data_IF_776579857097
#
_entry.id   IF_776579857097
#
_cell.length_a   1.000
_cell.length_b   1.000
_cell.length_c   1.000
_cell.angle_alpha   90.00
_cell.angle_beta   90.00
_cell.angle_gamma   90.00
#
_symmetry.space_group_name_H-M   'P 1'
#
loop_
_entity.id
_entity.type
_entity.pdbx_description
1 polymer ?
#
# COMPACT_ATOMS: atom_id res chain seq x y z
N UNK A 1 -52.43 8.37 3.52
CA UNK A 1 -51.70 7.35 3.45
C UNK A 1 -50.78 7.23 2.38
N UNK A 2 -49.92 7.29 1.69
CA UNK A 2 -48.68 6.53 1.07
C UNK A 2 -47.36 6.86 2.11
N UNK A 3 -46.46 5.97 2.21
CA UNK A 3 -46.49 4.62 1.62
C UNK A 3 -45.38 4.48 0.74
N UNK A 4 -44.25 5.45 0.89
CA UNK A 4 -43.46 5.22 0.06
C UNK A 4 -42.04 4.47 0.50
N UNK A 5 -41.84 3.38 0.34
CA UNK A 5 -41.07 2.76 -1.15
C UNK A 5 -39.22 3.00 -1.06
N UNK A 6 -38.60 2.02 -0.41
CA UNK A 6 -37.47 2.29 -0.75
C UNK A 6 -36.63 2.42 0.36
N UNK A 7 -36.07 1.13 1.25
CA UNK A 7 -34.81 0.95 1.96
C UNK A 7 -33.90 0.90 0.53
N UNK A 8 -33.27 1.42 0.04
CA UNK A 8 -32.62 1.78 -1.08
C UNK A 8 -31.24 1.25 -0.25
N UNK A 9 -30.59 0.17 -0.86
CA UNK A 9 -29.05 -0.35 -0.59
C UNK A 9 -28.28 1.13 -1.45
N UNK A 10 -27.25 0.99 -0.67
CA UNK A 10 -26.20 1.86 -0.88
C UNK A 10 -25.80 2.95 0.72
N UNK A 11 -25.23 2.73 1.30
CA UNK A 11 -23.28 2.52 1.02
C UNK A 11 -22.88 1.61 1.87
N UNK A 12 -22.50 0.52 1.84
CA UNK A 12 -21.32 0.29 2.06
C UNK A 12 -20.49 0.75 1.94
N UNK A 13 -20.10 1.95 1.65
CA UNK A 13 -18.54 2.44 1.42
C UNK A 13 -17.65 2.01 2.27
N UNK A 14 -16.87 1.09 1.64
CA UNK A 14 -15.40 0.65 2.44
C UNK A 14 -15.07 1.98 2.87
N UNK A 15 -15.03 2.48 3.95
CA UNK A 15 -14.17 3.37 4.46
C UNK A 15 -13.21 2.83 5.07
N UNK A 16 -11.75 3.28 4.44
CA UNK A 16 -10.76 3.02 4.62
C UNK A 16 -10.37 3.29 6.00
N UNK A 17 -10.19 2.42 6.73
CA UNK A 17 -10.15 2.59 8.22
C UNK A 17 -8.69 2.93 8.93
N UNK A 18 -8.22 4.56 8.97
CA UNK A 18 -7.53 4.66 9.51
C UNK A 18 -6.59 4.29 10.61
N UNK A 19 -5.41 3.64 10.14
CA UNK A 19 -4.22 2.55 11.07
C UNK A 19 -3.17 3.16 12.18
N UNK A 20 -2.43 4.40 11.29
CA UNK A 20 -1.23 5.02 12.01
C UNK A 20 -1.85 6.11 10.87
N UNK A 21 -0.86 7.60 12.08
CA UNK A 21 -0.34 8.15 11.11
C UNK A 21 0.43 9.53 11.76
N UNK A 22 2.02 9.40 11.12
CA UNK A 22 2.76 10.26 11.55
C UNK A 22 2.97 11.76 10.68
N UNK A 23 4.50 12.40 10.83
CA UNK A 23 5.12 13.29 9.88
C UNK A 23 5.47 12.73 8.34
N UNK A 24 5.56 11.60 8.63
CA UNK A 24 5.83 10.91 7.11
C UNK A 24 5.17 9.92 6.53
N UNK A 25 4.44 9.61 6.98
CA UNK A 25 3.47 8.31 6.67
C UNK A 25 2.39 8.36 7.63
N UNK A 26 0.82 8.11 6.15
CA UNK A 26 -0.30 7.91 7.28
C UNK A 26 -0.55 5.93 6.20
N UNK A 27 -1.04 4.97 7.50
CA UNK A 27 -1.59 4.08 6.98
C UNK A 27 -2.80 3.58 7.30
N UNK A 28 -3.96 3.10 6.27
CA UNK A 28 -5.13 3.16 6.47
C UNK A 28 -5.59 1.53 5.72
N UNK A 29 -6.28 0.76 6.00
CA UNK A 29 -6.43 -0.41 6.30
C UNK A 29 -7.99 -0.33 5.09
N UNK A 30 -7.91 -1.20 3.69
CA UNK A 30 -9.48 -1.55 3.47
C UNK A 30 -9.75 -2.73 3.73
N UNK A 31 -10.83 -3.37 4.57
CA UNK A 31 -10.86 -4.25 5.26
C UNK A 31 -11.38 -5.67 4.02
N UNK A 32 -10.64 -6.65 4.36
CA UNK A 32 -11.17 -8.01 3.74
C UNK A 32 -12.28 -8.09 3.62
N UNK A 33 -12.97 -8.50 2.68
CA UNK A 33 -14.21 -8.22 2.19
C UNK A 33 -14.35 -9.50 0.69
N UNK A 34 -15.11 -10.34 0.24
CA UNK A 34 -15.38 -11.22 -0.61
C UNK A 34 -14.72 -11.63 -0.98
N UNK A 35 -13.75 -12.94 -0.22
CA UNK A 35 -12.57 -13.43 -0.95
C UNK A 35 -11.53 -12.42 -1.06
N UNK A 36 -11.20 -11.21 -1.58
CA UNK A 36 -10.69 -10.44 -1.50
C UNK A 36 -9.66 -10.42 -0.17
N UNK A 37 -8.16 -10.60 -0.04
CA UNK A 37 -7.26 -10.02 1.18
C UNK A 37 -7.86 -8.12 1.81
N UNK A 38 -7.15 -7.72 2.33
CA UNK A 38 -7.12 -6.55 2.87
C UNK A 38 -6.04 -5.89 2.59
N UNK A 39 -6.38 -4.72 2.28
CA UNK A 39 -5.77 -3.68 1.72
C UNK A 39 -4.48 -2.51 1.95
N UNK A 40 -4.09 -2.48 2.72
CA UNK A 40 -3.37 -2.05 3.25
C UNK A 40 -2.52 -0.76 2.56
N UNK A 41 -2.76 0.73 2.56
CA UNK A 41 -2.81 2.03 1.91
C UNK A 41 -1.63 2.77 2.55
N UNK A 42 0.06 2.74 2.04
CA UNK A 42 0.58 3.62 2.68
C UNK A 42 0.84 5.10 1.86
N UNK A 43 0.43 6.08 2.67
CA UNK A 43 0.57 7.31 1.90
C UNK A 43 1.17 8.05 2.29
N UNK A 44 2.79 8.82 1.75
CA UNK A 44 3.48 9.69 2.62
C UNK A 44 3.62 10.95 1.43
N UNK A 45 4.09 11.92 2.15
CA UNK A 45 4.18 13.09 1.70
C UNK A 45 5.15 13.87 1.31
N UNK A 46 6.56 13.45 0.78
CA UNK A 46 7.87 14.12 1.17
C UNK A 46 7.46 15.75 0.86
N UNK A 47 6.75 16.05 -0.41
CA UNK A 47 6.44 17.38 -0.13
C UNK A 47 5.14 17.97 -0.19
N UNK A 48 4.78 19.22 -0.16
CA UNK A 48 3.43 19.89 0.10
C UNK A 48 2.33 19.25 -1.42
N UNK A 49 3.41 19.03 -2.33
CA UNK A 49 2.89 19.24 -3.66
C UNK A 49 2.92 17.26 -4.17
N UNK A 50 3.89 16.65 -3.53
CA UNK A 50 3.83 15.37 -4.13
C UNK A 50 3.38 14.40 -2.96
N UNK A 51 2.60 13.31 -3.26
CA UNK A 51 2.10 12.07 -2.90
C UNK A 51 2.76 10.86 -3.16
N UNK A 52 3.38 10.16 -2.41
CA UNK A 52 3.49 8.62 -3.11
C UNK A 52 2.70 7.64 -2.06
N UNK A 53 1.77 6.94 -2.90
CA UNK A 53 1.39 5.25 -2.08
C UNK A 53 1.85 4.38 -2.69
N UNK A 54 1.37 3.75 -1.46
CA UNK A 54 2.31 1.85 -1.56
C UNK A 54 1.09 1.12 -1.16
N UNK A 55 0.55 0.20 -2.19
CA UNK A 55 -0.34 -0.70 -1.41
C UNK A 55 0.47 -1.64 -1.50
N UNK A 56 -0.40 -2.22 -0.39
CA UNK A 56 -0.15 -3.76 -0.03
C UNK A 56 -0.92 -5.02 0.70
N UNK A 57 -0.34 -6.02 1.00
CA UNK A 57 -1.36 -7.03 1.60
C UNK A 57 -0.33 -7.43 2.58
N UNK A 58 -1.06 -7.69 3.96
CA UNK A 58 -0.70 -8.37 5.13
C UNK A 58 -1.04 -9.34 5.04
N UNK A 59 0.03 -10.63 4.76
CA UNK A 59 -0.19 -12.16 5.10
C UNK A 59 0.80 -13.18 5.94
N UNK A 60 0.23 -13.74 7.05
CA UNK A 60 0.83 -13.99 8.27
C UNK A 60 1.59 -13.01 8.73
N UNK A 61 3.19 -13.42 8.55
CA UNK A 61 4.34 -12.92 8.98
C UNK A 61 4.81 -11.58 7.65
N UNK A 62 4.00 -11.63 7.12
CA UNK A 62 4.93 -10.96 5.68
C UNK A 62 3.91 -9.84 5.08
N UNK A 63 4.63 -8.73 4.55
CA UNK A 63 4.36 -7.91 3.63
C UNK A 63 4.12 -7.97 2.47
N UNK A 64 3.52 -8.04 1.29
CA UNK A 64 3.58 -7.98 0.14
C UNK A 64 2.89 -6.77 -0.37
N UNK A 65 4.17 -5.82 -1.18
CA UNK A 65 3.95 -4.15 -1.68
C UNK A 65 3.94 -4.40 -2.99
N UNK A 66 2.37 -3.78 -3.59
CA UNK A 66 2.51 -3.56 -5.14
C UNK A 66 3.37 -2.55 -5.62
N UNK A 67 4.42 -3.32 -6.59
CA UNK A 67 5.10 -1.74 -7.56
C UNK A 67 3.99 -0.93 -8.21
N UNK A 68 3.59 0.12 -8.55
CA UNK A 68 2.26 1.20 -9.54
C UNK A 68 3.33 0.60 -10.75
N UNK A 69 2.36 0.62 -11.59
CA UNK A 69 2.63 0.42 -13.26
C UNK A 69 3.52 1.10 -13.88
N UNK A 70 3.21 2.77 -13.53
CA UNK A 70 3.86 3.59 -13.73
C UNK A 70 5.10 3.67 -12.86
N UNK A 71 5.96 5.03 -13.58
CA UNK A 71 7.21 4.78 -13.01
C UNK A 71 7.28 5.71 -11.67
N UNK A 72 8.22 5.16 -10.40
CA UNK A 72 8.14 5.55 -9.38
C UNK A 72 8.56 6.54 -9.52
N UNK A 73 7.96 8.02 -8.82
CA UNK A 73 8.26 9.19 -8.58
C UNK A 73 9.47 9.60 -7.83
N UNK A 74 9.94 10.84 -8.17
CA UNK A 74 11.00 11.17 -7.03
C UNK A 74 10.36 11.23 -5.34
N UNK A 75 11.37 10.84 -4.55
CA UNK A 75 10.80 10.64 -3.38
C UNK A 75 10.56 8.99 -3.15
N UNK A 76 10.49 8.52 -4.07
CA UNK A 76 9.77 7.17 -3.69
C UNK A 76 10.64 5.92 -2.87
N UNK A 77 12.18 6.71 -2.52
CA UNK A 77 12.88 5.81 -2.07
C UNK A 77 12.57 6.26 -0.69
N UNK A 78 12.47 7.56 -0.04
CA UNK A 78 12.82 8.07 1.05
C UNK A 78 11.12 7.54 1.80
N UNK A 79 9.93 7.89 1.15
CA UNK A 79 8.61 6.96 0.91
C UNK A 79 8.71 5.53 1.14
N UNK A 80 9.55 4.66 0.31
CA UNK A 80 9.31 3.09 0.94
C UNK A 80 10.41 2.73 2.06
N UNK A 81 11.22 3.47 2.32
CA UNK A 81 11.98 3.46 3.53
C UNK A 81 11.15 3.71 5.12
N UNK A 82 9.95 4.76 4.60
CA UNK A 82 9.16 5.11 5.76
C UNK A 82 8.24 3.67 5.90
N UNK A 83 7.67 3.14 4.69
CA UNK A 83 7.35 1.96 5.28
C UNK A 83 7.69 0.78 5.32
N UNK A 84 9.13 0.59 5.28
CA UNK A 84 9.83 -0.56 5.62
C UNK A 84 10.05 -0.25 7.17
N UNK A 85 9.78 0.85 7.83
CA UNK A 85 10.16 0.96 9.01
C UNK A 85 8.81 0.70 9.85
N UNK A 86 7.78 1.26 9.20
CA UNK A 86 6.39 0.91 9.96
C UNK A 86 6.10 -0.49 9.86
N UNK A 87 6.65 -1.55 8.71
CA UNK A 87 6.41 -2.87 8.60
C UNK A 87 7.29 -3.58 9.83
N UNK A 88 8.12 -3.11 9.99
CA UNK A 88 8.90 -3.73 11.24
C UNK A 88 9.06 -3.10 12.61
N UNK A 89 8.14 -2.29 13.05
CA UNK A 89 7.52 -1.20 14.26
C UNK A 89 6.75 -1.87 14.63
N UNK A 90 5.55 -1.35 13.65
CA UNK A 90 3.70 -2.06 14.01
C UNK A 90 3.65 -3.12 13.36
N UNK A 91 3.97 -3.49 12.61
CA UNK A 91 3.26 -4.79 11.76
C UNK A 91 3.87 -6.23 12.80
N UNK A 92 5.47 -5.96 12.61
CA UNK A 92 6.30 -7.10 13.13
C UNK A 92 6.28 -8.39 12.14
N UNK A 93 6.11 -7.99 10.55
CA UNK A 93 6.73 -8.62 9.43
C UNK A 93 8.12 -9.00 9.49
N UNK A 94 8.28 -10.68 9.18
CA UNK A 94 9.67 -10.91 9.31
C UNK A 94 9.50 -11.12 7.94
N UNK A 95 9.32 -10.79 6.72
CA UNK A 95 9.54 -10.36 5.44
C UNK A 95 8.82 -9.50 4.86
N UNK A 96 9.21 -8.87 3.83
CA UNK A 96 8.80 -8.01 2.89
C UNK A 96 8.68 -8.33 1.27
N UNK A 97 7.95 -8.76 0.33
CA UNK A 97 7.91 -8.70 -0.85
C UNK A 97 7.44 -7.77 -1.93
N UNK A 98 8.30 -7.16 -2.57
CA UNK A 98 8.05 -6.28 -3.89
C UNK A 98 7.58 -6.76 -5.00
N UNK A 99 6.07 -6.67 -5.39
CA UNK A 99 5.40 -7.02 -6.26
C UNK A 99 5.62 -6.47 -7.35
N UNK A 100 5.50 -6.81 -8.66
CA UNK A 100 5.32 -6.32 -10.00
C UNK A 100 5.05 -7.20 -11.37
N UNK A 101 4.53 -6.23 -11.91
CA UNK A 101 4.08 -6.76 -13.30
C UNK A 101 5.23 -7.12 -14.16
N UNK A 102 5.17 -8.31 -14.17
CA UNK A 102 6.15 -9.36 -15.01
C UNK A 102 6.81 -8.76 -16.67
N UNK A 103 5.93 -8.05 -17.28
CA UNK A 103 6.41 -7.59 -18.43
C UNK A 103 6.20 -6.36 -18.55
N UNK A 104 7.37 -5.66 -17.71
CA UNK A 104 7.50 -4.38 -17.47
C UNK A 104 8.69 -4.26 -18.29
N UNK A 105 8.39 -3.13 -19.16
CA UNK A 105 9.63 -2.47 -20.00
C UNK A 105 10.67 -2.07 -19.05
N UNK A 106 10.76 -1.56 -17.75
CA UNK A 106 11.57 -0.83 -16.85
C UNK A 106 12.20 -2.10 -15.45
N UNK A 107 11.55 -3.39 -15.69
CA UNK A 107 11.96 -4.57 -15.06
C UNK A 107 13.14 -4.67 -14.66
N UNK A 108 14.32 -4.61 -15.49
CA UNK A 108 15.76 -4.45 -15.46
C UNK A 108 16.20 -3.66 -14.32
N UNK A 109 15.25 -2.32 -13.88
CA UNK A 109 15.87 -1.30 -13.60
C UNK A 109 15.44 -1.48 -11.78
N UNK A 110 13.86 -1.89 -11.86
CA UNK A 110 13.60 -2.85 -10.99
C UNK A 110 14.13 -3.49 -10.20
N UNK A 111 14.34 -4.10 -10.81
CA UNK A 111 15.47 -5.32 -10.19
C UNK A 111 16.46 -4.75 -9.44
N UNK A 112 17.17 -3.76 -10.10
CA UNK A 112 18.53 -3.19 -10.24
C UNK A 112 18.36 -2.41 -8.25
N UNK A 113 16.86 -0.95 -8.96
CA UNK A 113 17.03 -0.39 -7.56
C UNK A 113 16.63 -1.61 -5.81
N UNK A 114 15.90 -2.39 -6.26
CA UNK A 114 15.35 -3.48 -5.24
C UNK A 114 16.51 -3.87 -4.62
N UNK A 115 17.51 -4.48 -5.40
CA UNK A 115 18.73 -5.07 -5.05
C UNK A 115 19.71 -3.89 -4.00
N UNK A 116 19.97 -2.99 -4.52
CA UNK A 116 20.36 -1.53 -3.56
C UNK A 116 19.53 -1.92 -2.07
N UNK A 117 18.22 -1.80 -2.13
CA UNK A 117 18.02 -1.48 -0.77
C UNK A 117 17.91 -3.02 -0.35
N UNK A 118 18.55 -4.11 -0.84
CA UNK A 118 19.02 -5.16 -0.08
C UNK A 118 18.14 -6.52 -0.56
N UNK A 119 16.96 -6.08 -1.52
CA UNK A 119 16.09 -7.27 -1.87
C UNK A 119 16.27 -7.93 -2.51
N UNK A 120 16.09 -9.56 -2.47
CA UNK A 120 16.81 -10.27 -3.66
C UNK A 120 15.80 -10.88 -4.57
N UNK A 121 15.98 -11.60 -5.47
CA UNK A 121 14.90 -12.42 -6.68
C UNK A 121 14.74 -13.95 -6.30
#
# INVERSE_FOLDING_TARGET
IPGGRGNGTRDHTFSARPLYTDRRLTVTEEPAGNGRPGILHFLSRPTVTKTIQWDAVLGSSALYVEIPRDPLPEGSKESFTALLEYAEEHLKVVSVFVCFYKNRDDRAKLVRTFSFLGFEI
#
